data_IF_981458624692
#
_entry.id   IF_981458624692
#
_cell.length_a   1.000
_cell.length_b   1.000
_cell.length_c   1.000
_cell.angle_alpha   90.00
_cell.angle_beta   90.00
_cell.angle_gamma   90.00
#
_symmetry.space_group_name_H-M   'P 1'
#
loop_
_entity.id
_entity.type
_entity.pdbx_description
1 polymer ?
#
# COMPACT_ATOMS: atom_id res chain seq x y z
N UNK A 1 -4.92 -0.76 -15.71
CA UNK A 1 -3.54 -1.74 -15.17
C UNK A 1 -3.73 -1.34 -14.08
N UNK A 2 -3.49 -2.13 -12.69
CA UNK A 2 -4.00 -1.83 -11.37
C UNK A 2 -2.09 -1.14 -10.82
N UNK A 3 -2.48 0.02 -9.75
CA UNK A 3 -1.15 0.26 -9.20
C UNK A 3 -1.55 -0.21 -7.82
N UNK A 4 -0.49 0.00 -6.90
CA UNK A 4 -0.69 -0.41 -5.86
C UNK A 4 0.60 0.40 -4.87
N UNK A 5 0.19 1.06 -4.03
CA UNK A 5 1.26 1.83 -3.38
C UNK A 5 1.44 1.43 -1.97
N UNK A 6 2.15 0.84 -1.31
CA UNK A 6 2.50 0.65 -0.10
C UNK A 6 3.08 1.76 0.53
N UNK A 7 2.41 2.53 1.23
CA UNK A 7 2.99 3.12 2.35
C UNK A 7 3.37 2.76 3.48
N UNK A 8 4.55 2.83 4.29
CA UNK A 8 4.73 2.20 5.77
C UNK A 8 6.11 2.88 6.11
N UNK A 9 6.22 2.59 7.60
CA UNK A 9 7.37 3.21 8.38
C UNK A 9 8.74 2.82 7.75
N UNK A 10 9.74 3.24 8.13
CA UNK A 10 11.12 2.92 7.64
C UNK A 10 11.86 1.32 8.62
N UNK A 11 12.23 1.05 7.60
CA UNK A 11 12.87 0.28 8.47
C UNK A 11 12.92 -1.58 8.42
N UNK A 12 12.30 -1.64 6.90
CA UNK A 12 11.78 -2.84 6.27
C UNK A 12 13.35 -2.97 5.52
N UNK A 13 13.34 -4.70 5.24
CA UNK A 13 14.98 -4.79 4.36
C UNK A 13 14.11 -4.68 2.99
N UNK A 14 15.09 -4.74 2.22
CA UNK A 14 14.98 -4.64 0.63
C UNK A 14 14.49 -5.98 0.13
N UNK A 15 14.84 -7.19 1.09
CA UNK A 15 14.29 -8.40 0.38
C UNK A 15 12.63 -8.73 1.18
N UNK A 16 12.52 -8.01 2.06
CA UNK A 16 11.19 -7.80 2.72
C UNK A 16 9.88 -7.18 1.86
N UNK A 17 10.52 -5.95 1.48
CA UNK A 17 9.80 -4.95 0.09
C UNK A 17 9.35 -5.89 -1.13
N UNK A 18 10.55 -6.39 -2.05
CA UNK A 18 10.36 -7.42 -2.64
C UNK A 18 9.22 -8.77 -2.65
N UNK A 19 9.37 -9.40 -1.17
CA UNK A 19 8.84 -10.27 -1.47
C UNK A 19 6.80 -10.06 -1.41
N UNK A 20 6.88 -9.12 -0.60
CA UNK A 20 5.35 -8.31 -0.44
C UNK A 20 5.00 -7.75 -1.74
N UNK A 21 5.56 -6.90 -2.57
CA UNK A 21 5.49 -6.35 -3.71
C UNK A 21 4.60 -8.00 -4.72
N UNK A 22 5.62 -8.81 -4.74
CA UNK A 22 5.11 -10.27 -5.29
C UNK A 22 4.11 -11.07 -4.92
N UNK A 23 3.68 -10.77 -3.40
CA UNK A 23 2.78 -11.32 -2.65
C UNK A 23 1.54 -10.46 -3.66
N UNK A 24 1.47 -8.84 -3.03
CA UNK A 24 0.39 -8.12 -3.99
C UNK A 24 0.62 -8.42 -5.57
N UNK A 25 1.28 -8.58 -5.94
CA UNK A 25 1.47 -8.91 -8.18
C UNK A 25 0.66 -10.49 -8.12
N UNK A 26 0.80 -11.12 -7.06
CA UNK A 26 -0.14 -12.17 -7.46
C UNK A 26 -2.24 -12.33 -7.10
N UNK A 27 -1.88 -11.74 -6.37
CA UNK A 27 -3.04 -11.54 -5.80
C UNK A 27 -4.02 -10.40 -6.70
N UNK A 28 -3.66 -9.28 -6.91
CA UNK A 28 -4.38 -8.72 -7.94
C UNK A 28 -4.95 -9.45 -9.48
N UNK A 29 -3.28 -9.70 -9.70
CA UNK A 29 -3.83 -10.77 -10.78
C UNK A 29 -4.89 -12.12 -10.40
N UNK A 30 -4.85 -12.57 -9.60
CA UNK A 30 -5.74 -13.58 -9.27
C UNK A 30 -7.30 -13.43 -9.08
N UNK A 31 -7.28 -11.61 -8.21
CA UNK A 31 -8.68 -11.39 -8.12
C UNK A 31 -9.34 -10.70 -8.98
N UNK A 32 -8.54 -9.92 -9.95
CA UNK A 32 -9.09 -8.71 -11.33
C UNK A 32 -8.26 -9.70 -11.90
N UNK A 33 -7.84 -10.72 -12.46
CA UNK A 33 -7.40 -11.44 -13.69
C UNK A 33 -6.74 -10.61 -14.92
N UNK A 34 -5.91 -9.75 -14.37
CA UNK A 34 -4.82 -9.23 -15.17
C UNK A 34 -3.78 -10.02 -15.51
N UNK A 35 -3.13 -9.77 -16.40
CA UNK A 35 -1.58 -10.18 -16.35
C UNK A 35 -0.71 -9.71 -15.79
N UNK A 36 0.69 -10.36 -15.47
CA UNK A 36 1.88 -9.40 -14.73
C UNK A 36 2.40 -8.33 -15.32
N UNK A 37 2.30 -8.30 -16.54
CA UNK A 37 2.84 -6.57 -16.89
C UNK A 37 1.83 -5.48 -16.52
N UNK A 38 0.89 -5.90 -16.44
CA UNK A 38 -0.57 -4.88 -16.13
C UNK A 38 -0.34 -4.38 -14.59
N UNK A 39 0.35 -4.91 -13.75
CA UNK A 39 0.29 -4.92 -12.74
C UNK A 39 1.70 -4.10 -12.29
N UNK A 40 1.69 -3.02 -10.92
CA UNK A 40 3.14 -2.14 -10.69
C UNK A 40 2.83 -2.12 -9.51
N UNK A 41 4.02 -2.25 -8.20
CA UNK A 41 3.80 -1.89 -7.06
C UNK A 41 4.86 -0.82 -6.52
N UNK A 42 4.67 0.03 -5.60
CA UNK A 42 5.60 0.65 -4.98
C UNK A 42 5.64 0.72 -3.55
N UNK A 43 6.88 1.32 -2.77
CA UNK A 43 7.01 1.29 -1.28
C UNK A 43 7.16 2.72 -0.92
N UNK A 44 7.01 3.22 -0.66
CA UNK A 44 7.05 4.26 0.61
C UNK A 44 7.10 4.93 2.28
N UNK A 45 8.20 4.32 2.19
CA UNK A 45 8.56 4.76 3.55
C UNK A 45 8.72 6.05 3.99
N UNK A 46 7.42 6.46 4.42
CA UNK A 46 7.21 7.55 5.31
C UNK A 46 7.49 7.72 7.03
N UNK A 47 8.44 8.50 7.50
CA UNK A 47 8.57 8.86 8.83
C UNK A 47 7.28 9.12 9.86
N UNK A 48 7.45 8.26 11.25
CA UNK A 48 6.87 8.01 11.89
C UNK A 48 5.84 9.44 12.28
N UNK A 49 6.34 10.58 12.73
CA UNK A 49 6.16 12.13 12.95
C UNK A 49 5.58 12.76 11.87
N UNK A 50 5.45 11.92 9.91
CA UNK A 50 4.82 12.78 9.36
C UNK A 50 3.67 11.55 9.35
N UNK A 51 3.10 10.37 9.85
CA UNK A 51 2.29 9.83 9.22
C UNK A 51 0.93 10.45 9.28
N UNK A 52 0.86 11.24 10.32
CA UNK A 52 -1.14 11.87 10.72
C UNK A 52 -1.02 12.99 9.60
N UNK A 53 -0.07 13.41 8.84
CA UNK A 53 -0.49 14.22 7.93
C UNK A 53 -0.59 13.43 6.54
N UNK A 54 0.32 12.79 5.97
CA UNK A 54 0.84 12.54 5.28
C UNK A 54 -0.11 11.47 4.49
N UNK A 55 -0.33 10.37 5.76
CA UNK A 55 -0.93 8.94 5.32
C UNK A 55 -2.57 9.20 5.92
N UNK A 56 -2.42 9.10 7.57
CA UNK A 56 -3.77 8.73 8.31
C UNK A 56 -4.45 10.30 7.43
N UNK A 57 -4.33 11.28 7.58
CA UNK A 57 -5.65 12.39 7.31
C UNK A 57 -5.74 12.19 5.72
N UNK A 58 -4.98 12.47 4.96
CA UNK A 58 -4.91 11.75 3.46
C UNK A 58 -5.74 10.56 2.58
N UNK A 59 -5.20 9.91 3.18
CA UNK A 59 -5.37 8.40 2.98
C UNK A 59 -6.55 7.32 3.74
N UNK A 60 -6.70 7.60 5.17
CA UNK A 60 -7.57 7.12 5.75
C UNK A 60 -9.01 7.46 6.03
N UNK A 61 -8.38 8.84 6.72
CA UNK A 61 -9.55 9.63 6.98
C UNK A 61 -10.39 10.39 6.04
N UNK A 62 -9.70 10.92 4.69
CA UNK A 62 -10.55 12.14 4.04
C UNK A 62 -11.24 11.53 2.85
N UNK A 63 -10.54 10.05 2.40
CA UNK A 63 -11.47 9.73 1.00
C UNK A 63 -12.55 8.72 0.92
N UNK A 64 -14.01 9.53 0.94
CA UNK A 64 -15.13 8.24 1.33
C UNK A 64 -15.03 7.25 0.09
N UNK A 65 -15.05 6.02 0.32
CA UNK A 65 -15.65 5.47 -0.41
C UNK A 65 -14.22 4.60 -1.43
N UNK A 66 -12.86 4.87 -0.60
CA UNK A 66 -11.49 4.56 -1.01
C UNK A 66 -11.15 3.46 -0.12
N UNK A 67 -11.40 3.49 0.98
CA UNK A 67 -11.07 2.45 2.35
C UNK A 67 -11.62 0.97 2.64
N UNK A 68 -11.57 0.54 1.61
CA UNK A 68 -11.97 -0.90 1.74
C UNK A 68 -11.29 -1.90 2.94
N UNK A 69 -10.54 -1.35 3.90
CA UNK A 69 -10.06 -2.03 5.05
C UNK A 69 -9.38 -0.71 5.95
N UNK A 70 -10.26 0.01 7.08
CA UNK A 70 -9.64 0.44 8.50
C UNK A 70 -9.04 -0.14 9.02
N UNK A 71 -7.83 0.53 9.65
CA UNK A 71 -6.74 0.26 10.36
C UNK A 71 -7.48 0.41 11.85
N UNK A 72 -7.05 -0.46 12.47
CA UNK A 72 -7.46 -1.32 13.97
C UNK A 72 -6.96 0.55 15.24
N UNK A 73 -6.11 1.44 14.97
CA UNK A 73 -5.93 2.61 15.31
C UNK A 73 -6.81 3.56 15.24
N UNK A 74 -6.89 4.49 15.85
CA UNK A 74 -7.13 6.30 15.72
C UNK A 74 -5.43 7.04 15.91
N UNK A 75 -5.50 8.35 15.02
CA UNK A 75 -4.90 9.25 15.74
C UNK A 75 -5.24 10.52 15.31
#
# INVERSE_FOLDING_TARGET
>A
MPHVIVKLWPGKSEPQKQRLADRITRDVMDVFRYGEAAVSVAMEEIDPNEWAERVYRTDIQDPPGKLYKKPGYQM
#
